data_IF_156074474551
#
_entry.id   IF_156074474551
#
_cell.length_a   1.000
_cell.length_b   1.000
_cell.length_c   1.000
_cell.angle_alpha   90.00
_cell.angle_beta   90.00
_cell.angle_gamma   90.00
#
_symmetry.space_group_name_H-M   'P 1'
#
loop_
_entity.id
_entity.type
_entity.pdbx_description
1 polymer ?
#
# COMPACT_ATOMS: atom_id res chain seq x y z
N UNK A 1 -27.08 0.87 -4.15
CA UNK A 1 -25.65 1.08 -3.38
C UNK A 1 -24.76 -0.14 -3.69
N UNK A 2 -23.54 0.04 -4.70
CA UNK A 2 -23.04 -1.40 -5.22
C UNK A 2 -22.31 -1.90 -3.61
N UNK A 3 -22.12 -3.05 -3.86
CA UNK A 3 -20.85 -3.70 -2.54
C UNK A 3 -19.80 -3.36 -2.91
N UNK A 4 -19.06 -2.76 -2.24
CA UNK A 4 -17.72 -2.65 -2.71
C UNK A 4 -16.88 -4.05 -2.94
N UNK A 5 -17.08 -4.23 -3.82
CA UNK A 5 -16.15 -5.68 -4.61
C UNK A 5 -14.34 -5.26 -5.13
N UNK A 6 -14.19 -3.94 -3.78
CA UNK A 6 -12.17 -3.78 -4.18
C UNK A 6 -12.04 -3.23 -2.83
N UNK A 7 -10.86 -3.76 -3.03
CA UNK A 7 -9.76 -2.96 -1.93
C UNK A 7 -9.91 -1.11 -2.48
N UNK A 8 -10.13 -0.68 -1.82
CA UNK A 8 -10.59 0.81 -1.56
C UNK A 8 -8.96 1.01 -1.23
N UNK A 9 -8.38 2.15 -1.67
CA UNK A 9 -6.91 2.45 -1.27
C UNK A 9 -7.08 4.62 -1.63
N UNK A 10 -6.62 4.97 -0.14
CA UNK A 10 -6.44 6.47 -0.45
C UNK A 10 -5.31 6.95 -0.25
N UNK A 11 -4.87 7.47 -1.07
CA UNK A 11 -3.84 8.53 -1.09
C UNK A 11 -4.00 9.91 0.13
N UNK A 12 -3.85 10.43 1.17
CA UNK A 12 -3.53 11.11 2.15
C UNK A 12 -2.94 12.26 1.38
N UNK A 13 -1.71 12.06 1.04
CA UNK A 13 -0.54 13.53 1.00
C UNK A 13 -0.03 13.12 -0.24
N UNK A 14 0.29 14.40 -1.24
CA UNK A 14 1.24 14.73 -2.40
C UNK A 14 2.52 13.82 -2.62
N UNK A 15 2.91 13.75 -1.21
CA UNK A 15 4.21 13.13 -0.36
C UNK A 15 4.82 11.66 -0.22
N UNK A 16 3.35 10.61 0.03
CA UNK A 16 3.69 9.46 0.02
C UNK A 16 2.61 8.50 1.27
N UNK A 17 1.57 9.30 1.76
CA UNK A 17 1.51 8.39 2.25
C UNK A 17 -0.18 7.43 1.99
N UNK A 18 -0.78 6.61 2.47
CA UNK A 18 -1.33 5.39 1.62
C UNK A 18 -2.61 4.86 3.41
N UNK A 19 -3.08 5.13 3.82
CA UNK A 19 -3.34 4.85 5.05
C UNK A 19 -4.79 4.00 5.17
N UNK A 20 -5.11 3.90 4.27
CA UNK A 20 -6.82 3.19 4.82
C UNK A 20 -7.47 2.36 3.63
N UNK A 21 -7.83 0.97 3.86
CA UNK A 21 -7.82 -0.03 3.55
C UNK A 21 -10.03 -0.51 3.89
N UNK A 22 -10.60 -1.11 3.00
CA UNK A 22 -11.97 -1.65 3.12
C UNK A 22 -11.69 -3.01 3.07
N UNK A 23 -12.17 -3.75 4.22
CA UNK A 23 -12.16 -5.41 4.16
C UNK A 23 -13.12 -6.39 3.66
N UNK A 24 -14.11 -5.92 2.96
CA UNK A 24 -15.15 -6.57 2.65
C UNK A 24 -15.45 -7.78 1.77
N UNK A 25 -13.79 -7.76 1.04
CA UNK A 25 -13.70 -8.82 -0.08
C UNK A 25 -12.67 -9.94 0.57
N UNK A 26 -12.71 -11.19 -0.22
CA UNK A 26 -11.92 -12.73 -0.13
C UNK A 26 -10.75 -12.13 -0.24
N UNK A 27 -10.27 -11.33 -1.50
CA UNK A 27 -8.89 -10.21 -2.25
C UNK A 27 -8.65 -9.90 -0.71
N UNK A 28 -9.13 -8.91 -0.44
CA UNK A 28 -8.73 -8.11 0.97
C UNK A 28 -8.06 -8.68 2.28
N UNK A 29 -9.00 -9.74 2.55
CA UNK A 29 -8.61 -10.66 3.88
C UNK A 29 -7.49 -11.41 3.44
N UNK A 30 -7.30 -12.31 2.20
CA UNK A 30 -6.09 -12.39 2.07
C UNK A 30 -4.73 -11.86 1.80
N UNK A 31 -5.24 -10.40 1.07
CA UNK A 31 -3.89 -9.42 1.15
C UNK A 31 -3.58 -9.05 2.14
N UNK A 32 -4.37 -8.76 3.53
CA UNK A 32 -4.05 -8.11 4.91
C UNK A 32 -3.60 -9.25 5.51
N UNK A 33 -3.40 -11.18 5.30
CA UNK A 33 -2.68 -11.77 5.94
C UNK A 33 -1.09 -12.16 5.43
N UNK A 34 -1.55 -12.14 3.86
CA UNK A 34 -0.24 -12.10 3.32
C UNK A 34 0.67 -10.72 3.85
N UNK A 35 0.30 -9.65 3.79
CA UNK A 35 0.90 -8.06 4.63
C UNK A 35 1.16 -8.19 5.66
N UNK A 36 0.83 -9.04 6.53
CA UNK A 36 1.05 -9.22 8.38
C UNK A 36 2.37 -10.23 7.85
N UNK A 37 3.01 -11.03 7.26
CA UNK A 37 4.43 -11.23 6.99
C UNK A 37 5.18 -10.63 6.84
N UNK A 38 4.86 -8.99 6.47
CA UNK A 38 6.09 -8.20 6.31
C UNK A 38 6.36 -7.37 6.94
N UNK A 39 5.74 -7.58 8.25
CA UNK A 39 5.78 -6.82 9.17
C UNK A 39 7.55 -6.56 9.70
N UNK A 40 8.06 -7.67 9.74
CA UNK A 40 9.86 -8.16 10.52
C UNK A 40 10.45 -7.91 9.25
N UNK A 41 9.89 -7.61 8.33
CA UNK A 41 10.78 -8.26 6.79
C UNK A 41 12.12 -7.02 6.82
N UNK A 42 11.92 -6.00 7.37
CA UNK A 42 12.96 -4.66 7.58
C UNK A 42 13.71 -4.74 8.90
N UNK A 43 14.90 -4.21 8.71
CA UNK A 43 15.90 -4.16 9.39
C UNK A 43 15.42 -2.83 10.44
N UNK A 44 15.47 -2.85 11.97
CA UNK A 44 15.28 -1.65 12.13
C UNK A 44 15.53 -0.85 11.96
N UNK A 45 14.62 0.30 11.97
CA UNK A 45 15.21 1.62 11.33
C UNK A 45 14.36 2.90 11.96
N UNK A 46 14.77 3.82 11.52
CA UNK A 46 14.05 5.30 12.42
C UNK A 46 12.54 5.33 11.61
N UNK A 47 11.82 4.51 10.84
CA UNK A 47 10.56 4.69 10.25
C UNK A 47 9.89 3.82 10.34
N UNK A 48 8.54 3.91 10.39
CA UNK A 48 7.25 2.59 10.32
C UNK A 48 7.94 1.86 9.48
N UNK A 49 7.66 0.38 9.27
CA UNK A 49 8.15 -0.29 8.32
C UNK A 49 6.54 -0.52 7.82
N UNK A 50 5.48 -0.56 8.32
CA UNK A 50 4.64 -0.76 7.89
C UNK A 50 3.79 -0.32 6.58
N UNK A 51 4.16 1.32 6.25
CA UNK A 51 4.04 1.90 5.00
C UNK A 51 5.06 1.60 3.89
N UNK A 52 5.89 1.24 3.91
CA UNK A 52 7.19 0.75 3.28
C UNK A 52 6.65 -0.72 2.56
N UNK A 53 6.10 -1.57 3.85
CA UNK A 53 5.94 -2.91 3.56
C UNK A 53 4.87 -3.29 2.35
N UNK A 54 3.67 -2.55 2.87
CA UNK A 54 2.61 -2.61 1.93
C UNK A 54 3.04 -2.06 0.41
N UNK A 55 3.65 -0.43 0.40
CA UNK A 55 3.67 -0.56 -1.00
C UNK A 55 4.23 -1.28 -1.55
N UNK A 56 5.48 -2.09 -1.44
CA UNK A 56 5.83 -3.09 -1.74
C UNK A 56 5.33 -4.67 -2.04
N UNK A 57 4.50 -4.91 -1.19
CA UNK A 57 3.69 -6.23 -1.00
C UNK A 57 2.48 -5.36 -2.24
N UNK A 58 1.63 -4.11 -2.55
CA UNK A 58 1.18 -3.84 -3.16
C UNK A 58 1.34 -3.89 -4.72
N UNK A 59 2.33 -3.36 -4.61
CA UNK A 59 3.28 -3.80 -6.02
C UNK A 59 3.23 -5.45 -7.12
N UNK A 60 4.22 -5.73 -5.55
CA UNK A 60 3.84 -7.69 -6.01
C UNK A 60 3.08 -8.19 -6.12
N UNK A 61 2.19 -7.83 -5.74
CA UNK A 61 0.27 -8.62 -5.98
C UNK A 61 -0.31 -7.92 -7.78
N UNK A 62 -0.03 -6.36 -7.72
CA UNK A 62 -0.57 -5.98 -8.49
C UNK A 62 -0.02 -6.10 -10.00
N UNK A 63 1.31 -6.40 -9.89
CA UNK A 63 2.18 -5.97 -11.14
C UNK A 63 3.35 -7.57 -10.86
N UNK A 64 2.78 -8.80 -10.61
CA UNK A 64 4.37 -9.64 -10.08
C UNK A 64 5.23 -9.98 -11.30
N UNK A 65 4.69 -9.40 -12.90
CA UNK A 65 5.96 -9.48 -13.49
C UNK A 65 6.95 -8.28 -14.03
N UNK A 66 6.37 -7.40 -12.82
CA UNK A 66 7.55 -6.03 -12.46
C UNK A 66 8.52 -6.32 -11.41
N UNK A 67 9.07 -7.71 -11.66
CA UNK A 67 10.06 -8.26 -10.64
C UNK A 67 11.64 -7.31 -10.51
N UNK A 68 12.13 -6.82 -11.54
CA UNK A 68 13.07 -5.95 -11.68
C UNK A 68 12.93 -4.47 -10.94
N UNK A 69 11.56 -3.68 -11.03
CA UNK A 69 11.13 -2.92 -10.50
C UNK A 69 10.99 -3.47 -9.12
N UNK A 70 10.52 -4.21 -8.70
CA UNK A 70 10.37 -4.32 -7.31
C UNK A 70 11.35 -5.11 -6.57
N UNK A 71 12.59 -5.37 -7.49
CA UNK A 71 14.03 -5.77 -6.53
C UNK A 71 14.69 -4.47 -6.32
N UNK A 72 14.65 -3.04 -7.11
CA UNK A 72 14.84 -2.00 -7.07
C UNK A 72 14.52 -1.77 -5.84
N UNK A 73 12.81 -1.04 -6.04
CA UNK A 73 12.22 -0.85 -4.83
C UNK A 73 12.58 -1.64 -3.08
N UNK A 74 12.58 -2.50 -3.73
CA UNK A 74 13.10 -3.37 -2.19
C UNK A 74 14.58 -3.02 -1.59
N UNK A 75 15.31 -2.79 -2.54
CA UNK A 75 16.56 -2.32 -1.88
C UNK A 75 16.37 -0.94 -1.27
N UNK A 76 15.95 0.07 -2.39
CA UNK A 76 15.58 1.55 -1.52
C UNK A 76 15.13 0.98 -0.41
N UNK A 77 14.20 0.33 -0.26
CA UNK A 77 13.53 0.65 1.52
C UNK A 77 14.63 -0.74 2.80
N UNK A 78 15.20 -1.57 2.23
CA UNK A 78 15.88 -1.84 2.89
C UNK A 78 17.21 -0.77 3.27
N UNK A 79 17.74 -0.20 2.26
CA UNK A 79 18.88 0.85 2.45
C UNK A 79 18.35 2.47 2.87
N UNK A 80 17.30 2.61 2.97
CA UNK A 80 16.61 4.01 3.51
C UNK A 80 16.79 4.12 5.57
N UNK A 81 17.66 5.00 5.27
CA UNK A 81 18.71 5.45 6.81
C UNK A 81 17.46 7.47 7.24
N UNK A 82 17.06 7.67 6.43
CA UNK A 82 16.49 8.31 6.67
C UNK A 82 15.25 9.07 5.46
N UNK A 83 14.30 10.20 5.54
CA UNK A 83 13.33 10.81 4.75
C UNK A 83 13.59 10.82 3.45
N UNK A 84 14.54 11.63 3.00
CA UNK A 84 15.06 10.86 2.08
C UNK A 84 14.80 10.06 1.00
N UNK A 85 15.97 9.39 1.14
CA UNK A 85 16.53 7.64 1.22
C UNK A 85 14.67 6.93 0.98
N UNK A 86 13.78 7.56 2.37
CA UNK A 86 12.35 6.77 2.17
C UNK A 86 11.26 6.62 0.62
N UNK A 87 11.60 8.13 0.81
CA UNK A 87 10.92 8.43 -0.53
C UNK A 87 11.36 8.09 -1.90
N UNK A 88 12.96 7.56 -1.77
CA UNK A 88 13.45 6.71 -3.42
C UNK A 88 12.34 5.75 -3.34
N UNK A 89 12.48 5.34 -1.89
CA UNK A 89 11.41 3.90 -2.24
C UNK A 89 10.12 4.41 -2.51
N UNK A 90 9.43 5.20 -2.17
CA UNK A 90 7.96 5.93 -2.05
C UNK A 90 7.80 5.95 -3.51
N UNK A 91 8.61 6.64 -4.26
CA UNK A 91 8.67 7.28 -5.42
C UNK A 91 8.80 5.86 -6.67
N UNK A 92 9.82 5.26 -6.05
CA UNK A 92 10.09 3.64 -7.10
C UNK A 92 9.11 3.13 -7.37
N UNK A 93 8.41 2.63 -6.22
CA UNK A 93 6.73 2.30 -6.62
C UNK A 93 6.19 2.81 -6.78
N UNK A 94 5.45 4.03 -6.49
CA UNK A 94 4.53 4.91 -7.59
C UNK A 94 4.78 5.00 -9.34
N UNK A 95 6.20 4.43 -9.31
CA UNK A 95 6.69 4.99 -10.74
C UNK A 95 6.45 3.72 -11.65
N UNK A 96 6.98 2.43 -10.79
CA UNK A 96 6.49 0.99 -11.14
C UNK A 96 4.95 0.81 -11.14
N UNK A 97 3.53 0.76 -10.29
CA UNK A 97 2.33 1.16 -10.47
C UNK A 97 2.05 2.10 -11.63
N UNK A 98 2.59 2.99 -12.11
CA UNK A 98 2.68 4.16 -12.80
C UNK A 98 0.82 4.77 -12.48
N UNK A 99 0.46 5.26 -13.87
CA UNK A 99 -0.51 6.09 -13.97
C UNK A 99 -2.32 5.15 -13.68
N UNK A 100 -1.95 4.07 -13.32
CA UNK A 100 -2.85 2.55 -13.33
C UNK A 100 -3.49 2.74 -12.03
N UNK A 101 -4.90 2.92 -11.77
CA UNK A 101 -5.31 3.13 -10.91
C UNK A 101 -6.56 1.95 -10.29
N UNK A 102 -6.65 1.23 -11.04
CA UNK A 102 -7.65 0.47 -11.41
C UNK A 102 -7.36 -0.96 -11.73
N UNK A 103 -7.38 -1.99 -10.62
CA UNK A 103 -7.05 -3.35 -11.18
C UNK A 103 -8.87 -4.21 -11.10
N UNK A 104 -9.00 -4.90 -11.95
CA UNK A 104 -10.42 -5.50 -11.84
C UNK A 104 -10.39 -6.63 -10.70
N UNK A 105 -11.21 -6.59 -9.73
CA UNK A 105 -11.70 -7.67 -8.94
C UNK A 105 -10.65 -7.59 -7.75
N UNK A 106 -9.60 -6.78 -7.77
CA UNK A 106 -8.28 -6.64 -7.01
C UNK A 106 -8.48 -5.37 -5.81
N UNK A 107 -8.00 -4.20 -6.52
CA UNK A 107 -7.63 -2.59 -5.96
C UNK A 107 -8.34 -1.65 -6.58
N UNK A 108 -8.55 -0.65 -6.17
CA UNK A 108 -8.74 0.72 -7.27
C UNK A 108 -8.21 2.04 -5.74
N UNK A 109 -7.61 2.80 -6.48
CA UNK A 109 -6.65 4.00 -5.83
C UNK A 109 -7.11 4.91 -6.12
N UNK A 110 -8.13 5.66 -5.24
CA UNK A 110 -8.38 7.11 -5.91
C UNK A 110 -7.43 8.00 -5.54
N UNK A 111 -7.79 8.99 -6.57
CA UNK A 111 -7.31 10.47 -5.97
C UNK A 111 -7.51 10.79 -4.63
N UNK A 112 -6.75 12.15 -4.38
CA UNK A 112 -7.02 12.97 -3.03
C UNK A 112 -8.64 13.05 -3.50
N UNK A 113 -8.98 13.10 -2.07
CA UNK A 113 -9.97 13.89 -1.78
C UNK A 113 -11.58 12.98 -2.57
N UNK A 114 -11.35 12.00 -3.33
CA UNK A 114 -12.32 11.26 -4.26
C UNK A 114 -12.46 9.45 -3.11
N UNK A 115 -11.74 9.71 -2.34
CA UNK A 115 -12.02 8.23 -1.28
C UNK A 115 -12.80 8.49 -0.05
N UNK A 116 -13.90 7.87 0.47
CA UNK A 116 -13.99 7.79 1.72
C UNK A 116 -14.15 6.46 2.35
N UNK A 117 -13.07 7.20 3.44
CA UNK A 117 -12.55 5.82 4.31
C UNK A 117 -13.48 5.89 5.97
N UNK A 118 -13.84 4.20 6.43
CA UNK A 118 -14.41 4.56 7.83
C UNK A 118 -13.19 4.12 8.88
N UNK A 119 -13.40 4.99 9.72
CA UNK A 119 -12.27 4.72 10.78
C UNK A 119 -13.26 3.84 11.44
N UNK A 120 -12.59 2.35 11.77
CA UNK A 120 -12.86 1.35 12.45
C UNK A 120 -13.20 1.93 14.42
N UNK A 121 -11.90 3.08 14.47
CA UNK A 121 -12.42 3.48 16.01
C UNK A 121 -13.76 4.24 16.54
N UNK A 122 -14.03 4.40 15.15
CA UNK A 122 -15.66 5.10 15.66
C UNK A 122 -16.62 3.98 15.22
N UNK A 123 -16.40 2.92 15.19
CA UNK A 123 -17.39 2.02 15.37
C UNK A 123 -17.49 1.30 16.91
N UNK A 124 -16.64 1.64 17.65
CA UNK A 124 -16.72 0.68 19.02
C UNK A 124 -17.08 1.74 20.18
N UNK A 125 -18.41 2.13 19.72
CA UNK A 125 -19.30 2.73 20.97
C UNK A 125 -20.69 1.64 20.97
N UNK A 126 -19.96 0.03 22.12
CA UNK A 126 -21.21 -0.49 22.92
C UNK A 126 -20.47 -0.67 24.25
#
# INVERSE_FOLDING_TARGET
MSRDTYLNIQTLEEAGNWERMNVFIEFSREFLRELAKWEFKKLPSWNSNDQGAFMLYLQATLIPYAAWEFDTCYDYWQKATNYQSYMAMVSCVRLALGAQKFWPGKVRIYRKAHGWSRDAWVTHDS
#
